data_IF_425501983597
#
_entry.id   IF_425501983597
#
_cell.length_a   1.000
_cell.length_b   1.000
_cell.length_c   1.000
_cell.angle_alpha   90.00
_cell.angle_beta   90.00
_cell.angle_gamma   90.00
#
_symmetry.space_group_name_H-M   'P 1'
#
loop_
_entity.id
_entity.type
_entity.pdbx_description
1 polymer ?
#
# COMPACT_ATOMS: atom_id res chain seq x y z
N UNK A 1 37.20 1.00 -21.85
CA UNK A 1 35.77 0.58 -21.33
C UNK A 1 35.27 1.06 -19.98
N UNK A 2 34.51 1.80 -20.30
CA UNK A 2 33.80 2.33 -18.85
C UNK A 2 32.56 2.29 -18.70
N UNK A 3 31.97 1.04 -17.89
CA UNK A 3 30.95 0.47 -17.79
C UNK A 3 30.09 1.80 -16.59
N UNK A 4 28.93 2.51 -17.47
CA UNK A 4 28.22 3.47 -17.09
C UNK A 4 27.31 2.76 -16.29
N UNK A 5 27.71 2.36 -14.46
CA UNK A 5 26.91 2.29 -13.40
C UNK A 5 25.75 3.33 -13.59
N UNK A 6 24.30 3.67 -13.97
CA UNK A 6 23.43 4.42 -13.69
C UNK A 6 22.68 4.31 -12.65
N UNK A 7 23.06 5.23 -11.73
CA UNK A 7 22.53 4.91 -10.62
C UNK A 7 20.83 5.70 -11.12
N UNK A 8 19.83 4.32 -11.11
CA UNK A 8 18.62 4.54 -11.21
C UNK A 8 18.15 4.50 -9.39
N UNK A 9 18.95 5.97 -8.84
CA UNK A 9 18.34 6.15 -7.71
C UNK A 9 16.63 6.88 -7.94
N UNK A 10 15.48 6.59 -7.82
CA UNK A 10 13.96 7.02 -7.73
C UNK A 10 14.19 6.51 -6.24
N UNK A 11 14.49 7.91 -5.15
CA UNK A 11 14.23 7.72 -3.88
C UNK A 11 12.79 7.13 -3.78
N UNK A 12 12.61 6.28 -3.23
CA UNK A 12 11.05 6.43 -2.28
C UNK A 12 10.45 5.01 -2.85
N UNK A 13 10.81 3.96 -4.17
CA UNK A 13 9.86 3.05 -3.92
C UNK A 13 10.53 2.18 -3.88
N UNK A 14 9.12 1.57 -3.19
CA UNK A 14 9.08 0.27 -2.30
C UNK A 14 9.33 -1.20 -3.21
N UNK A 15 10.17 -1.85 -3.35
CA UNK A 15 10.19 -3.27 -4.05
C UNK A 15 9.51 -4.59 -3.22
N UNK A 16 9.13 -5.52 -3.50
CA UNK A 16 8.92 -6.95 -2.91
C UNK A 16 9.89 -7.40 -3.39
N UNK A 17 10.68 -8.65 -3.11
CA UNK A 17 10.99 -9.94 -3.70
C UNK A 17 9.89 -10.89 -2.90
N UNK A 18 9.59 -12.17 -3.91
CA UNK A 18 8.87 -13.34 -3.29
C UNK A 18 10.17 -13.95 -3.18
N UNK A 19 9.91 -14.71 -2.13
CA UNK A 19 10.33 -15.63 -1.13
C UNK A 19 9.79 -16.99 -0.73
N UNK A 20 10.05 -17.83 -0.03
CA UNK A 20 9.42 -19.31 0.46
C UNK A 20 9.79 -18.87 1.80
N UNK A 21 8.75 -18.66 2.29
CA UNK A 21 8.99 -19.27 4.33
C UNK A 21 8.64 -20.84 4.60
N UNK A 22 9.92 -21.53 5.17
CA UNK A 22 10.13 -22.84 5.29
C UNK A 22 9.83 -23.08 7.09
N UNK A 23 10.11 -21.92 7.81
CA UNK A 23 10.07 -22.89 9.37
C UNK A 23 9.76 -21.29 9.75
N UNK A 24 8.66 -21.72 11.07
CA UNK A 24 8.49 -20.47 11.98
C UNK A 24 8.75 -21.27 13.52
N UNK A 25 10.26 -20.43 14.11
CA UNK A 25 10.21 -21.50 15.24
C UNK A 25 10.83 -20.42 16.79
N UNK A 26 10.77 -20.49 18.07
CA UNK A 26 10.62 -19.90 19.47
C UNK A 26 9.29 -19.24 19.44
N UNK A 27 9.32 -18.36 20.66
CA UNK A 27 8.39 -17.58 21.16
C UNK A 27 8.65 -16.06 20.61
N UNK A 28 7.43 -15.12 20.54
CA UNK A 28 8.10 -14.03 19.87
C UNK A 28 8.67 -13.40 20.53
N UNK A 29 9.49 -12.21 19.79
CA UNK A 29 10.07 -12.27 18.33
C UNK A 29 9.90 -14.07 17.65
N UNK A 30 8.98 -14.24 16.86
CA UNK A 30 9.51 -15.54 16.06
C UNK A 30 10.89 -15.62 15.14
N UNK A 31 11.41 -16.49 15.12
CA UNK A 31 12.09 -16.66 14.06
C UNK A 31 11.95 -16.96 12.30
N UNK A 32 12.17 -16.61 11.54
CA UNK A 32 11.63 -17.31 10.08
C UNK A 32 12.39 -17.75 9.41
N UNK A 33 12.48 -18.50 9.02
CA UNK A 33 13.19 -19.30 7.81
C UNK A 33 12.99 -18.78 6.55
N UNK A 34 13.61 -18.53 5.82
CA UNK A 34 13.14 -17.98 4.27
C UNK A 34 13.88 -18.20 3.26
N UNK A 35 14.05 -18.96 2.57
CA UNK A 35 14.62 -19.33 1.33
C UNK A 35 14.28 -18.29 -0.08
N UNK A 36 15.23 -17.42 -0.63
CA UNK A 36 14.82 -17.00 -1.72
C UNK A 36 16.00 -17.40 -2.84
N UNK A 37 14.92 -17.47 -3.98
CA UNK A 37 15.41 -17.98 -5.02
C UNK A 37 16.74 -16.99 -5.60
N UNK A 38 17.96 -17.88 -6.15
CA UNK A 38 18.74 -16.88 -6.90
C UNK A 38 18.75 -16.86 -8.13
N UNK A 39 18.90 -16.15 -9.19
CA UNK A 39 18.75 -16.09 -10.57
C UNK A 39 19.91 -17.24 -11.19
N UNK A 40 20.70 -18.10 -10.60
CA UNK A 40 21.17 -19.00 -10.80
C UNK A 40 21.31 -20.41 -10.10
N UNK A 41 20.03 -20.61 -9.78
CA UNK A 41 19.47 -21.56 -9.53
C UNK A 41 19.17 -22.00 -7.63
N UNK A 42 20.01 -21.45 -6.94
CA UNK A 42 20.29 -21.36 -5.71
C UNK A 42 19.15 -21.11 -5.34
N UNK A 43 19.38 -20.99 -3.60
CA UNK A 43 18.48 -20.63 -2.54
C UNK A 43 19.51 -19.80 -1.69
N UNK A 44 19.51 -18.60 -1.11
CA UNK A 44 20.09 -17.79 -0.50
C UNK A 44 18.78 -18.60 0.86
N UNK A 45 19.18 -18.53 2.06
CA UNK A 45 18.70 -18.88 3.55
C UNK A 45 18.81 -17.75 4.08
N UNK A 46 17.72 -16.77 4.58
CA UNK A 46 17.73 -15.55 5.76
C UNK A 46 17.02 -16.38 6.45
N UNK A 47 17.89 -16.20 7.65
CA UNK A 47 17.09 -15.78 9.03
C UNK A 47 16.71 -14.85 9.65
N UNK A 48 15.64 -14.15 9.69
CA UNK A 48 15.29 -12.73 9.85
C UNK A 48 14.12 -13.28 11.56
N UNK A 49 14.29 -12.41 12.16
CA UNK A 49 12.90 -12.47 13.45
C UNK A 49 12.02 -11.40 12.81
N UNK A 50 10.90 -12.16 13.05
CA UNK A 50 9.57 -10.76 13.48
C UNK A 50 9.66 -9.45 14.32
N UNK A 51 9.75 -8.30 14.09
CA UNK A 51 8.77 -7.95 12.59
C UNK A 51 9.64 -7.36 11.72
N UNK A 52 11.07 -7.76 11.58
CA UNK A 52 11.89 -7.04 10.80
C UNK A 52 11.37 -8.25 9.19
N UNK A 53 10.91 -9.01 9.64
CA UNK A 53 10.21 -9.51 8.47
C UNK A 53 8.71 -9.85 8.79
N UNK A 54 8.15 -9.21 7.50
CA UNK A 54 6.07 -9.41 8.29
C UNK A 54 6.07 -10.40 7.42
N UNK A 55 4.98 -11.15 8.85
CA UNK A 55 4.71 -12.63 8.84
C UNK A 55 3.38 -12.56 8.42
N UNK A 56 2.46 -11.42 8.24
CA UNK A 56 1.20 -11.35 8.82
C UNK A 56 0.44 -12.10 7.48
N UNK A 57 1.10 -12.28 6.13
CA UNK A 57 0.49 -13.31 5.61
C UNK A 57 0.61 -14.55 5.76
N UNK A 58 1.64 -14.91 6.68
CA UNK A 58 1.56 -16.65 6.69
C UNK A 58 1.51 -16.55 7.90
N UNK A 59 1.13 -16.19 8.79
CA UNK A 59 0.61 -16.87 10.21
C UNK A 59 -1.13 -17.30 10.33
N UNK A 60 -0.64 -18.34 10.77
CA UNK A 60 -1.77 -20.03 10.30
C UNK A 60 -1.86 -20.18 9.57
N UNK A 61 -0.64 -19.95 8.41
CA UNK A 61 -0.15 -20.55 6.99
C UNK A 61 0.21 -21.72 7.55
N UNK A 62 -0.05 -23.27 6.25
CA UNK A 62 0.96 -23.89 6.05
C UNK A 62 2.01 -24.06 5.47
N UNK A 63 3.00 -24.22 6.20
CA UNK A 63 4.43 -24.44 4.99
C UNK A 63 5.05 -25.07 4.44
N UNK A 64 5.81 -24.97 3.30
CA UNK A 64 6.24 -23.85 2.76
C UNK A 64 4.92 -22.66 2.07
N UNK A 65 5.08 -21.80 2.20
CA UNK A 65 4.62 -20.18 2.26
C UNK A 65 5.05 -19.56 1.11
N UNK A 66 4.77 -18.96 0.09
CA UNK A 66 5.41 -17.55 -0.34
C UNK A 66 5.24 -16.74 0.54
N UNK A 67 6.23 -15.75 0.26
CA UNK A 67 6.02 -14.75 1.75
C UNK A 67 7.10 -13.37 1.13
N UNK A 68 6.75 -12.34 0.84
CA UNK A 68 6.88 -11.55 0.23
C UNK A 68 7.70 -10.19 1.18
N UNK A 69 9.20 -9.84 0.80
CA UNK A 69 10.29 -9.50 1.60
C UNK A 69 10.85 -8.20 0.93
N UNK A 70 10.38 -7.02 1.47
CA UNK A 70 11.28 -5.85 1.24
C UNK A 70 12.24 -5.72 0.69
N UNK A 71 12.46 -4.58 -0.35
CA UNK A 71 13.94 -5.09 -1.05
C UNK A 71 14.08 -3.36 -1.84
N UNK A 72 15.28 -3.18 -2.26
CA UNK A 72 15.48 -2.10 -2.95
C UNK A 72 16.14 -2.95 -4.71
N UNK A 73 15.86 -2.28 -5.46
CA UNK A 73 16.58 -2.79 -6.53
C UNK A 73 18.09 -1.75 -7.02
N UNK A 74 18.88 -2.62 -6.89
CA UNK A 74 20.00 -1.75 -6.72
C UNK A 74 20.70 -1.82 -8.22
N UNK A 75 20.58 -2.29 -8.95
CA UNK A 75 20.56 -2.40 -10.32
C UNK A 75 20.25 -3.59 -11.16
N UNK A 76 20.45 -3.41 -12.41
CA UNK A 76 19.80 -4.31 -13.40
C UNK A 76 20.91 -5.10 -14.20
N UNK A 77 21.03 -6.53 -14.38
CA UNK A 77 22.23 -7.37 -15.16
C UNK A 77 21.60 -6.89 -16.57
N UNK A 78 20.59 -7.93 -17.05
CA UNK A 78 19.52 -8.04 -17.77
C UNK A 78 18.29 -7.73 -17.38
N UNK A 79 17.93 -7.90 -18.73
CA UNK A 79 16.60 -7.90 -18.97
C UNK A 79 15.16 -8.95 -17.80
N UNK A 80 16.13 -10.19 -17.50
CA UNK A 80 15.53 -10.86 -16.86
C UNK A 80 16.27 -11.27 -15.32
N UNK A 81 17.65 -10.42 -14.73
CA UNK A 81 18.39 -10.83 -14.13
C UNK A 81 18.20 -9.17 -12.91
N UNK A 82 17.85 -9.24 -11.96
CA UNK A 82 18.06 -7.72 -11.25
C UNK A 82 18.54 -7.68 -10.01
N UNK A 83 19.63 -6.81 -9.49
CA UNK A 83 20.13 -6.71 -8.21
C UNK A 83 19.55 -6.02 -7.39
N UNK A 84 18.40 -6.68 -5.99
CA UNK A 84 18.21 -6.47 -4.68
C UNK A 84 18.69 -6.36 -3.93
N UNK A 85 18.78 -5.77 -3.08
CA UNK A 85 19.14 -5.51 -1.62
C UNK A 85 17.77 -5.31 -0.67
N UNK A 86 18.09 -6.69 0.23
CA UNK A 86 16.96 -6.33 1.58
C UNK A 86 16.68 -5.20 2.44
N UNK A 87 15.82 -4.80 2.63
CA UNK A 87 15.86 -3.71 3.25
C UNK A 87 15.69 -4.18 4.97
N UNK A 88 16.17 -3.25 5.89
CA UNK A 88 15.69 -3.65 7.62
C UNK A 88 16.67 -4.30 8.23
N UNK A 89 17.83 -4.71 7.04
CA UNK A 89 18.91 -5.01 8.04
C UNK A 89 18.70 -6.43 7.33
N UNK A 90 18.18 -7.55 7.03
CA UNK A 90 17.76 -8.73 6.97
C UNK A 90 19.01 -9.05 5.84
N UNK A 91 20.03 -10.21 6.56
CA UNK A 91 21.13 -10.61 5.30
C UNK A 91 20.59 -11.90 5.18
N UNK A 92 21.55 -13.27 4.74
CA UNK A 92 21.30 -14.54 4.39
C UNK A 92 22.75 -14.86 5.99
N UNK A 93 22.73 -16.24 6.06
CA UNK A 93 23.19 -16.84 6.82
C UNK A 93 25.21 -16.72 6.61
N UNK A 94 25.12 -15.72 5.45
CA UNK A 94 26.80 -16.17 5.06
C UNK A 94 27.04 -14.25 5.26
N UNK A 95 25.92 -13.65 6.01
CA UNK A 95 25.56 -12.17 5.99
C UNK A 95 25.64 -11.07 4.85
N UNK A 96 25.37 -11.82 3.31
CA UNK A 96 24.70 -11.05 2.22
C UNK A 96 23.76 -10.15 2.65
N UNK A 97 23.57 -9.05 1.95
CA UNK A 97 22.46 -8.47 1.84
C UNK A 97 21.89 -8.03 0.44
N UNK A 98 22.33 -8.53 -0.55
CA UNK A 98 22.29 -8.57 -1.66
C UNK A 98 22.34 -9.65 -2.69
N UNK A 99 21.17 -9.47 -3.48
CA UNK A 99 20.75 -10.84 -4.30
C UNK A 99 20.90 -10.66 -5.63
N UNK A 100 21.40 -11.55 -6.35
CA UNK A 100 20.78 -11.90 -7.68
C UNK A 100 19.60 -12.74 -7.83
N UNK A 101 18.19 -12.06 -8.50
CA UNK A 101 17.03 -12.71 -8.58
C UNK A 101 16.10 -12.58 -9.98
N UNK A 102 15.28 -13.59 -10.46
CA UNK A 102 14.99 -12.89 -11.57
C UNK A 102 13.72 -12.12 -11.66
N UNK A 103 13.66 -11.05 -12.69
CA UNK A 103 13.31 -9.35 -12.46
C UNK A 103 11.55 -10.08 -11.98
N UNK A 104 11.34 -11.04 -12.60
CA UNK A 104 9.99 -11.57 -12.56
C UNK A 104 9.32 -12.14 -10.86
N UNK A 105 10.68 -12.62 -10.29
CA UNK A 105 10.23 -12.40 -8.74
C UNK A 105 10.32 -11.09 -7.77
N UNK A 106 10.65 -9.86 -8.51
CA UNK A 106 10.34 -9.12 -7.95
C UNK A 106 8.99 -8.04 -8.29
N UNK A 107 8.14 -7.49 -7.46
CA UNK A 107 6.79 -6.74 -7.76
C UNK A 107 7.57 -5.09 -7.32
N UNK A 108 6.74 -4.69 -8.14
CA UNK A 108 6.50 -3.01 -7.10
C UNK A 108 5.42 -2.85 -5.85
N UNK A 109 5.44 -1.85 -5.18
CA UNK A 109 3.91 -1.78 -4.08
C UNK A 109 3.34 -1.49 -4.81
N UNK A 110 1.99 -2.39 -4.51
CA UNK A 110 0.42 -2.41 -4.76
C UNK A 110 -0.48 -0.96 -4.48
N UNK A 111 -0.94 -0.25 -5.47
CA UNK A 111 -1.86 0.89 -4.42
C UNK A 111 -2.58 0.76 -2.87
N UNK A 112 -2.68 -0.19 -3.06
CA UNK A 112 -3.28 -0.32 -1.61
C UNK A 112 -2.19 -0.64 -0.32
N UNK A 113 -1.18 -1.53 -0.76
CA UNK A 113 -0.02 -1.17 -0.21
C UNK A 113 0.50 -0.05 0.19
N UNK A 114 1.10 0.74 -0.66
CA UNK A 114 1.43 2.43 -0.89
C UNK A 114 0.62 2.99 0.16
N UNK A 115 -0.81 2.90 0.20
CA UNK A 115 -2.05 3.84 0.80
C UNK A 115 -1.83 3.16 2.38
N UNK A 116 -1.79 2.55 2.74
CA UNK A 116 -1.70 1.47 4.35
C UNK A 116 -0.45 1.82 4.72
N UNK A 117 0.87 2.11 4.14
CA UNK A 117 2.19 2.66 3.92
C UNK A 117 2.27 3.93 4.50
N UNK A 118 1.25 4.99 3.86
CA UNK A 118 1.11 6.32 4.08
C UNK A 118 0.46 6.19 5.48
N UNK A 119 -1.05 5.92 5.04
CA UNK A 119 -1.52 5.95 6.97
C UNK A 119 -0.57 5.65 8.14
N UNK A 120 0.23 4.39 8.11
CA UNK A 120 0.80 4.16 9.31
C UNK A 120 1.81 5.13 9.24
N UNK A 121 2.57 5.51 8.02
CA UNK A 121 3.72 6.53 8.24
C UNK A 121 3.17 7.77 8.58
N UNK A 122 1.56 8.11 8.99
CA UNK A 122 1.12 9.37 9.92
C UNK A 122 0.72 9.01 10.83
N UNK A 123 0.69 7.75 11.43
CA UNK A 123 0.65 7.08 12.93
C UNK A 123 -1.60 7.08 12.54
N UNK A 124 -1.70 6.67 11.32
CA UNK A 124 -3.34 5.94 11.52
C UNK A 124 -3.10 4.15 11.39
N UNK A 125 -3.90 3.78 12.37
CA UNK A 125 -4.23 2.73 11.45
C UNK A 125 -5.30 1.94 10.66
N UNK A 126 -5.06 1.77 9.35
CA UNK A 126 -5.54 1.64 8.34
C UNK A 126 -6.76 0.68 8.77
N UNK A 127 -6.81 -0.28 9.77
CA UNK A 127 -8.22 -1.20 10.14
C UNK A 127 -8.92 -0.50 11.27
N UNK A 128 -8.10 0.74 11.88
CA UNK A 128 -8.86 1.48 13.19
C UNK A 128 -8.40 3.06 13.41
N UNK A 129 -8.91 3.59 11.87
CA UNK A 129 -8.74 5.25 11.83
C UNK A 129 -9.82 5.65 12.97
N UNK A 130 -9.35 6.56 13.68
CA UNK A 130 -10.20 7.43 15.00
C UNK A 130 -10.72 9.10 14.71
N UNK A 131 -9.66 9.52 13.43
CA UNK A 131 -9.98 10.34 12.80
C UNK A 131 -10.20 10.74 11.11
N UNK A 132 -11.60 11.77 10.87
CA UNK A 132 -11.12 11.56 9.66
C UNK A 132 -10.22 12.43 8.50
N UNK A 133 -9.84 13.43 9.80
CA UNK A 133 -8.96 14.87 9.30
C UNK A 133 -7.54 13.98 9.29
N UNK A 134 -6.85 13.46 10.18
CA UNK A 134 -5.54 12.60 10.03
C UNK A 134 -5.37 11.52 9.43
N UNK A 135 -6.83 10.98 8.79
CA UNK A 135 -6.84 9.87 7.24
C UNK A 135 -6.30 10.77 5.96
N UNK A 136 -6.93 12.08 6.07
CA UNK A 136 -7.27 12.92 5.07
C UNK A 136 -6.02 12.91 4.34
N UNK A 137 -4.78 13.48 5.41
CA UNK A 137 -3.43 13.54 4.51
C UNK A 137 -3.23 12.58 3.82
N UNK A 138 -2.71 11.71 5.08
CA UNK A 138 -1.86 10.33 4.09
C UNK A 138 -3.01 9.81 2.51
N UNK A 139 -4.21 10.10 2.39
CA UNK A 139 -4.76 10.01 1.35
C UNK A 139 -4.51 11.08 0.27
N UNK A 140 -4.47 11.96 0.77
CA UNK A 140 -3.94 13.27 -0.50
C UNK A 140 -2.41 12.81 -1.03
N UNK A 141 -1.98 12.34 0.09
CA UNK A 141 -0.18 12.13 -0.31
C UNK A 141 -0.57 10.92 -1.14
N UNK A 142 -1.09 10.06 -0.91
CA UNK A 142 -1.40 8.73 -1.96
C UNK A 142 -1.85 9.34 -2.83
N UNK A 143 -2.95 10.27 -3.50
CA UNK A 143 -3.39 10.65 -4.29
C UNK A 143 -2.32 11.17 -5.28
N UNK A 144 -1.37 11.82 -4.71
CA UNK A 144 0.01 12.35 -5.34
C UNK A 144 1.19 11.65 -5.90
N UNK A 145 0.94 10.32 -5.05
CA UNK A 145 2.24 9.43 -5.20
C UNK A 145 2.12 8.91 -6.82
N UNK A 146 3.35 9.09 -7.77
CA UNK A 146 2.98 8.11 -8.93
C UNK A 146 2.73 6.44 -8.37
N UNK A 147 2.60 5.64 -9.82
CA UNK A 147 2.36 4.63 -9.17
C UNK A 147 2.65 3.56 -10.60
N UNK A 148 3.97 3.21 -10.31
CA UNK A 148 4.56 2.51 -11.40
C UNK A 148 3.45 0.96 -11.70
N UNK A 149 3.93 0.98 -12.97
CA UNK A 149 3.33 -0.24 -13.46
C UNK A 149 1.71 -0.34 -14.56
N UNK A 150 1.46 1.35 -13.67
CA UNK A 150 -0.10 1.53 -13.76
C UNK A 150 -0.38 2.69 -14.84
N UNK A 151 -0.78 2.41 -16.07
CA UNK A 151 -0.79 3.77 -16.75
C UNK A 151 -1.59 5.02 -16.26
N UNK A 152 -1.28 6.30 -16.23
CA UNK A 152 -1.80 7.54 -15.71
C UNK A 152 -2.32 7.77 -17.36
N UNK A 153 -3.14 6.98 -17.11
CA UNK A 153 -3.90 7.44 -17.99
C UNK A 153 -5.22 8.90 -18.00
N UNK A 154 -6.43 9.03 -18.65
CA UNK A 154 -7.28 10.17 -18.50
C UNK A 154 -8.00 9.58 -17.11
N UNK A 155 -8.35 8.33 -17.12
CA UNK A 155 -8.77 7.92 -15.69
C UNK A 155 -8.39 7.60 -14.29
N UNK A 156 -7.23 7.89 -14.15
CA UNK A 156 -6.72 8.43 -12.83
C UNK A 156 -7.57 9.16 -12.37
N UNK A 157 -8.15 9.18 -11.05
CA UNK A 157 -8.99 10.54 -10.43
C UNK A 157 -9.02 9.96 -9.00
N UNK A 158 -9.32 10.84 -8.67
CA UNK A 158 -10.11 11.09 -7.24
C UNK A 158 -11.54 11.32 -6.67
N UNK A 159 -12.29 10.46 -5.87
CA UNK A 159 -13.48 10.54 -5.54
C UNK A 159 -13.91 10.89 -3.82
N UNK A 160 -14.64 11.79 -3.07
CA UNK A 160 -15.08 11.03 -1.88
C UNK A 160 -16.33 11.04 -1.76
N UNK A 161 -16.81 9.97 -1.14
CA UNK A 161 -18.50 9.08 -1.20
C UNK A 161 -18.56 9.15 0.20
N UNK A 162 -19.96 9.45 0.48
CA UNK A 162 -20.52 9.53 1.79
C UNK A 162 -22.14 8.69 1.72
N UNK A 163 -22.22 7.97 3.16
CA UNK A 163 -23.94 8.28 3.25
C UNK A 163 -24.25 6.20 2.65
N UNK A 164 -23.46 6.04 1.88
CA UNK A 164 -23.58 4.28 1.79
C UNK A 164 -23.88 3.65 2.73
N UNK A 165 -24.59 2.51 3.12
CA UNK A 165 -24.83 2.03 4.30
C UNK A 165 -25.13 0.19 3.91
N UNK A 166 -24.12 -0.51 4.54
CA UNK A 166 -24.04 -1.87 4.67
C UNK A 166 -25.39 -2.31 4.99
N UNK A 167 -25.85 -3.42 4.32
CA UNK A 167 -27.56 -3.90 4.32
C UNK A 167 -27.44 -4.27 5.79
N UNK A 168 -26.86 -5.21 6.33
CA UNK A 168 -25.71 -6.16 7.42
C UNK A 168 -25.67 -5.16 8.25
N UNK A 169 -25.20 -4.30 8.88
CA UNK A 169 -24.68 -3.15 9.97
C UNK A 169 -25.26 -2.00 10.15
N UNK A 170 -26.09 -1.77 8.95
CA UNK A 170 -26.48 0.04 9.26
C UNK A 170 -25.21 0.94 9.18
N UNK A 171 -23.79 1.16 8.86
CA UNK A 171 -22.83 2.00 9.18
C UNK A 171 -23.37 2.71 8.01
N UNK A 172 -23.02 4.37 8.11
CA UNK A 172 -22.92 5.32 7.07
C UNK A 172 -21.46 5.18 6.76
N UNK A 173 -20.91 5.41 5.66
CA UNK A 173 -19.60 5.24 4.94
C UNK A 173 -19.25 6.80 4.71
N UNK A 174 -17.37 6.73 4.90
CA UNK A 174 -17.03 7.87 4.35
C UNK A 174 -15.52 7.16 3.34
N UNK A 175 -15.99 6.96 2.20
CA UNK A 175 -15.22 6.32 1.69
C UNK A 175 -13.88 7.56 0.33
N UNK A 176 -12.73 7.49 0.70
CA UNK A 176 -11.75 8.28 -0.05
C UNK A 176 -10.90 7.39 -1.35
N UNK A 177 -11.70 7.28 -2.24
CA UNK A 177 -10.85 6.55 -3.87
C UNK A 177 -10.26 7.29 -4.55
N UNK A 178 -9.24 6.83 -4.98
CA UNK A 178 -8.38 6.65 -6.33
C UNK A 178 -8.90 5.86 -7.23
N UNK A 179 -8.87 6.15 -8.77
CA UNK A 179 -9.41 5.03 -9.54
C UNK A 179 -7.74 5.33 -10.17
N UNK A 180 -7.26 4.28 -10.85
CA UNK A 180 -6.05 3.90 -11.79
C UNK A 180 -6.75 3.12 -12.59
N UNK A 181 -6.34 3.85 -13.91
CA UNK A 181 -7.34 3.14 -15.21
C UNK A 181 -8.35 2.13 -14.67
N UNK A 182 -8.42 0.78 -14.81
CA UNK A 182 -9.26 -0.46 -14.18
C UNK A 182 -9.08 -0.87 -12.98
N UNK A 183 -8.32 -0.41 -12.08
CA UNK A 183 -8.33 -0.37 -10.90
C UNK A 183 -8.64 0.53 -10.03
N UNK A 184 -9.16 0.57 -8.38
CA UNK A 184 -9.24 1.39 -7.88
C UNK A 184 -8.90 0.92 -6.35
N UNK A 185 -8.00 1.89 -5.72
CA UNK A 185 -7.78 2.03 -4.38
C UNK A 185 -8.99 2.65 -3.57
N UNK A 186 -9.11 2.15 -2.18
CA UNK A 186 -9.95 3.03 -1.49
C UNK A 186 -9.59 2.68 0.21
N UNK A 187 -9.84 3.92 1.02
CA UNK A 187 -10.08 3.87 2.25
C UNK A 187 -11.56 4.13 2.22
N UNK A 188 -11.98 3.07 3.16
CA UNK A 188 -13.52 2.95 3.89
C UNK A 188 -13.75 3.10 5.25
N UNK A 189 -14.35 4.26 5.61
CA UNK A 189 -14.36 4.62 6.91
C UNK A 189 -15.90 4.52 7.83
N UNK A 190 -16.23 3.39 8.75
CA UNK A 190 -17.26 3.39 8.83
C UNK A 190 -18.14 4.16 9.79
N UNK A 191 -19.31 4.27 10.18
CA UNK A 191 -19.28 4.86 11.51
C UNK A 191 -20.89 4.36 11.88
N UNK A 192 -20.90 4.41 13.34
CA UNK A 192 -22.51 3.84 13.79
C UNK A 192 -23.46 5.13 14.08
N UNK A 193 -24.41 4.74 14.32
CA UNK A 193 -25.52 5.48 14.78
C UNK A 193 -26.17 6.58 13.76
N UNK A 194 -25.53 6.66 12.85
CA UNK A 194 -26.36 7.51 11.48
C UNK A 194 -27.13 6.68 10.40
N UNK A 195 -28.62 7.32 11.27
CA UNK A 195 -30.05 6.68 10.05
C UNK A 195 -30.31 7.02 9.32
N UNK A 196 -30.21 8.61 8.90
CA UNK A 196 -30.59 9.40 8.04
C UNK A 196 -29.93 10.39 6.97
N UNK A 197 -28.14 9.91 7.33
CA UNK A 197 -27.93 10.91 6.19
C UNK A 197 -27.64 11.06 4.75
N UNK A 198 -27.76 11.75 3.95
CA UNK A 198 -28.47 11.84 2.94
C UNK A 198 -26.67 11.10 2.12
N UNK A 199 -27.16 10.05 0.88
CA UNK A 199 -25.70 9.85 0.42
C UNK A 199 -25.17 10.88 -0.55
N UNK A 200 -23.79 11.06 -0.98
CA UNK A 200 -23.25 11.79 -2.37
C UNK A 200 -22.04 11.62 -2.32
N UNK A 201 -21.68 12.56 -3.11
CA UNK A 201 -20.35 11.99 -3.44
C UNK A 201 -19.49 13.26 -4.07
N UNK A 202 -18.01 13.59 -3.87
CA UNK A 202 -17.62 14.92 -5.00
C UNK A 202 -17.81 15.04 -6.37
N UNK A 203 -18.14 14.22 -6.91
CA UNK A 203 -17.81 13.51 -8.42
C UNK A 203 -16.22 13.22 -8.52
N UNK A 204 -16.13 12.48 -9.80
CA UNK A 204 -14.72 12.37 -10.08
C UNK A 204 -13.98 13.93 -10.49
N UNK A 205 -12.45 14.00 -9.75
CA UNK A 205 -12.02 14.58 -10.14
C UNK A 205 -10.30 13.98 -10.80
N UNK A 206 -10.29 14.02 -12.40
CA UNK A 206 -9.50 13.48 -13.08
C UNK A 206 -8.14 14.17 -13.18
N UNK A 207 -7.64 15.16 -12.62
CA UNK A 207 -6.75 16.25 -12.71
C UNK A 207 -5.52 15.08 -12.35
N UNK A 208 -4.49 15.48 -13.05
CA UNK A 208 -3.20 14.40 -13.05
C UNK A 208 -2.45 14.76 -12.08
N UNK A 209 -1.19 13.74 -11.19
CA UNK A 209 -0.89 14.36 -10.04
C UNK A 209 0.04 15.92 -10.34
N UNK A 210 0.50 16.47 -9.17
CA UNK A 210 0.73 17.52 -9.10
C UNK A 210 0.01 18.76 -8.81
N UNK A 211 -0.24 20.04 -8.92
CA UNK A 211 -0.48 21.06 -8.42
C UNK A 211 -1.80 21.12 -9.04
N UNK A 212 -2.73 20.68 -10.32
CA UNK A 212 -4.17 20.29 -10.84
C UNK A 212 -4.55 19.29 -9.31
N UNK A 213 -3.73 18.27 -9.28
CA UNK A 213 -4.69 17.50 -7.90
C UNK A 213 -4.61 18.06 -6.73
N UNK A 214 -3.86 18.85 -6.53
CA UNK A 214 -3.66 19.40 -5.81
C UNK A 214 -4.25 20.44 -5.28
N UNK A 215 -4.42 20.98 -5.80
CA UNK A 215 -5.68 22.09 -6.29
C UNK A 215 -7.24 21.40 -6.14
N UNK A 216 -7.49 20.62 -6.52
CA UNK A 216 -8.72 19.33 -6.77
C UNK A 216 -8.70 18.62 -5.03
N UNK A 217 -7.87 18.50 -4.67
CA UNK A 217 -8.19 18.41 -2.96
C UNK A 217 -8.03 19.00 -2.37
N UNK A 218 -7.43 20.46 -2.32
CA UNK A 218 -8.19 20.96 -1.54
C UNK A 218 -9.79 21.76 -1.79
N UNK A 219 -10.00 22.19 -3.06
CA UNK A 219 -11.50 22.32 -2.99
C UNK A 219 -12.29 21.05 -2.20
N UNK A 220 -12.05 19.74 -2.54
CA UNK A 220 -12.61 18.52 -2.12
C UNK A 220 -12.66 19.13 -0.61
N UNK A 221 -11.45 19.16 0.10
CA UNK A 221 -11.31 19.19 1.51
C UNK A 221 -12.29 20.82 2.37
N UNK A 222 -12.27 21.76 1.32
CA UNK A 222 -12.82 22.97 1.80
C UNK A 222 -14.57 22.85 1.70
N UNK A 223 -14.87 22.05 0.34
CA UNK A 223 -16.27 21.60 0.08
C UNK A 223 -16.84 21.08 1.68
N UNK A 224 -16.20 20.26 2.47
CA UNK A 224 -16.84 19.77 3.59
C UNK A 224 -17.59 20.35 4.32
N UNK A 225 -17.56 21.32 4.85
CA UNK A 225 -18.04 22.48 5.42
C UNK A 225 -19.97 22.63 4.95
N UNK A 226 -19.64 22.51 3.22
CA UNK A 226 -20.80 23.47 2.56
C UNK A 226 -21.64 21.89 2.50
N UNK A 227 -21.53 20.70 2.90
CA UNK A 227 -22.18 19.61 2.37
C UNK A 227 -22.49 19.12 3.54
N UNK A 228 -23.61 19.04 4.50
CA UNK A 228 -24.22 18.91 5.74
C UNK A 228 -23.56 17.35 5.99
N UNK A 229 -23.88 15.81 4.98
CA UNK A 229 -23.84 14.86 5.20
C UNK A 229 -22.24 14.70 5.20
N UNK A 230 -21.43 15.33 4.07
CA UNK A 230 -20.24 15.06 4.56
C UNK A 230 -19.36 15.73 6.15
N UNK A 231 -19.87 16.55 5.99
CA UNK A 231 -19.16 17.18 7.39
C UNK A 231 -19.73 16.52 8.58
N UNK A 232 -20.89 16.08 8.76
CA UNK A 232 -21.24 15.12 9.75
C UNK A 232 -20.28 13.82 9.87
N UNK A 233 -19.78 13.59 8.96
CA UNK A 233 -19.35 11.98 8.77
C UNK A 233 -17.53 12.62 9.09
N UNK A 234 -17.69 13.82 8.42
CA UNK A 234 -15.96 14.02 8.57
C UNK A 234 -15.57 14.66 10.38
N UNK A 235 -16.47 14.85 10.75
CA UNK A 235 -16.27 15.55 12.40
C UNK A 235 -16.79 14.24 13.26
N UNK A 236 -17.10 13.00 12.63
CA UNK A 236 -18.07 11.89 13.84
C UNK A 236 -16.73 11.30 13.83
N UNK A 237 -16.60 10.21 15.08
CA UNK A 237 -15.75 9.29 15.37
C UNK A 237 -16.10 8.08 14.86
N UNK A 238 -15.63 7.73 14.01
CA UNK A 238 -15.32 6.26 13.15
C UNK A 238 -15.29 5.19 14.11
N UNK A 239 -16.22 4.17 13.82
CA UNK A 239 -16.33 2.89 14.31
C UNK A 239 -15.43 1.58 13.49
N UNK A 240 -14.57 1.80 12.65
CA UNK A 240 -13.76 0.60 12.13
C UNK A 240 -13.37 1.61 10.49
N UNK A 241 -12.33 0.92 9.79
CA UNK A 241 -11.95 1.07 8.99
C UNK A 241 -11.79 0.29 7.93
N UNK A 242 -11.13 -0.02 6.61
CA UNK A 242 -10.20 -1.08 6.27
C UNK A 242 -9.89 -0.39 4.16
N UNK A 243 -8.81 -0.09 4.09
CA UNK A 243 -8.16 -0.18 2.95
C UNK A 243 -8.86 -1.28 1.77
N UNK A 244 -9.42 -1.34 0.63
CA UNK A 244 -9.77 -1.85 -0.70
C UNK A 244 -8.66 -1.79 -1.74
N UNK A 245 -8.26 -2.75 -2.31
CA UNK A 245 -8.16 -2.82 -3.60
C UNK A 245 -8.88 -3.53 -4.53
N UNK A 246 -9.41 -3.23 -5.71
CA UNK A 246 -10.08 -3.93 -6.46
C UNK A 246 -10.57 -3.69 -7.97
N UNK A 247 -10.70 -3.89 -9.27
CA UNK A 247 -10.85 -3.83 -10.27
C UNK A 247 -12.19 -3.01 -10.26
N UNK A 248 -11.71 -1.52 -11.34
CA UNK A 248 -13.24 -0.48 -11.19
C UNK A 248 -14.44 -1.30 -11.79
N UNK A 249 -15.42 -1.07 -11.62
CA UNK A 249 -16.99 -1.19 -11.99
C UNK A 249 -17.16 -0.54 -13.53
#
# INVERSE_FOLDING_TARGET
MASGMRRFGTIGLVHFVTATAIDLTGHYPVMVEVHLAEADGRAAVILGNAPLIDISEIHGSRLPSPLDLRCEVVGRDDDQTVLIRLRHGVTDREGRDTFRVAAEAVRSEGPDEILERLLLEHHVDPDAVTDVECAWLPFTEFAQTPIDGLAQDDADGVIVRWGRYSWTDRAATLTFTRRLALWQASLVIQFRGFTTLPAGDTGWDLSPPGPARAAALTRIRSAVDDRQGLRELWYARPSGSSVTFRQAD
#
